data_IF_755592984170
#
_entry.id   IF_755592984170
#
_cell.length_a   1.000
_cell.length_b   1.000
_cell.length_c   1.000
_cell.angle_alpha   90.00
_cell.angle_beta   90.00
_cell.angle_gamma   90.00
#
_symmetry.space_group_name_H-M   'P 1'
#
loop_
_entity.id
_entity.type
_entity.pdbx_description
1 polymer ?
#
# COMPACT_ATOMS: atom_id res chain seq x y z
N UNK A 1 -1.35 26.41 12.76
CA UNK A 1 0.34 25.82 11.62
C UNK A 1 0.10 27.02 10.31
N UNK A 2 -0.68 27.55 9.78
CA UNK A 2 -0.49 29.09 8.45
C UNK A 2 -0.48 29.92 8.98
N UNK A 3 -0.53 31.05 10.20
CA UNK A 3 0.40 31.88 10.73
C UNK A 3 1.63 32.04 10.86
N UNK A 4 2.43 30.65 11.72
CA UNK A 4 3.46 30.24 11.62
C UNK A 4 4.50 30.32 10.29
N UNK A 5 4.04 29.76 9.50
CA UNK A 5 4.28 29.24 7.67
C UNK A 5 4.65 30.52 7.52
N UNK A 6 3.33 31.74 7.23
CA UNK A 6 3.47 32.45 6.72
C UNK A 6 4.77 33.88 7.50
N UNK A 7 4.55 33.65 8.59
CA UNK A 7 5.73 34.09 9.59
C UNK A 7 7.17 34.34 9.31
N UNK A 8 7.18 32.78 8.79
CA UNK A 8 8.45 32.14 8.75
C UNK A 8 8.93 32.45 7.04
N UNK A 9 7.76 32.70 6.41
CA UNK A 9 8.09 32.41 4.55
C UNK A 9 8.40 30.78 4.13
N UNK A 10 7.81 30.23 4.94
CA UNK A 10 7.80 29.24 4.74
C UNK A 10 6.27 28.41 3.62
N UNK A 11 5.23 29.53 3.65
CA UNK A 11 3.74 28.96 3.23
C UNK A 11 4.18 28.39 1.38
N UNK A 12 5.07 29.37 0.59
CA UNK A 12 4.63 29.00 -0.59
C UNK A 12 5.90 27.19 -0.58
N UNK A 13 6.73 27.13 0.12
CA UNK A 13 7.42 25.79 0.52
C UNK A 13 6.46 24.68 0.85
N UNK A 14 5.76 24.83 1.63
CA UNK A 14 4.88 23.87 2.15
C UNK A 14 3.53 23.47 1.90
N UNK A 15 3.05 24.84 1.27
CA UNK A 15 1.78 24.32 0.70
C UNK A 15 1.71 24.84 -0.69
N UNK A 16 3.11 24.98 -1.37
CA UNK A 16 2.63 25.60 -2.92
C UNK A 16 2.06 26.65 -3.17
N UNK A 17 1.75 27.04 -4.34
CA UNK A 17 0.39 27.97 -4.86
C UNK A 17 -0.96 26.75 -4.58
N UNK A 18 -1.30 26.19 -3.54
CA UNK A 18 -2.32 25.69 -3.66
C UNK A 18 -3.86 26.17 -2.94
N UNK A 19 -4.70 25.99 -3.38
CA UNK A 19 -6.40 26.58 -3.33
C UNK A 19 -6.59 26.45 -1.69
N UNK A 20 -7.52 27.06 -0.99
CA UNK A 20 -7.79 26.93 0.02
C UNK A 20 -8.35 25.28 0.41
N UNK A 21 -8.92 24.69 -0.23
CA UNK A 21 -9.22 22.89 -0.55
C UNK A 21 -8.02 22.41 -0.68
N UNK A 22 -7.00 22.28 -1.69
CA UNK A 22 -5.88 21.88 -1.07
C UNK A 22 -5.11 21.95 0.43
N UNK A 23 -4.92 23.63 0.66
CA UNK A 23 -4.41 23.64 2.26
C UNK A 23 -4.98 23.05 3.08
N UNK A 24 -6.08 22.75 3.21
CA UNK A 24 -6.77 21.60 4.31
C UNK A 24 -6.71 20.61 3.57
N UNK A 25 -6.64 19.72 2.59
CA UNK A 25 -5.98 18.45 2.73
C UNK A 25 -4.71 18.09 3.22
N UNK A 26 -3.53 19.29 2.44
CA UNK A 26 -2.26 19.01 3.22
C UNK A 26 -2.57 19.06 4.87
N UNK A 27 -3.07 20.02 5.39
CA UNK A 27 -3.41 20.11 6.60
C UNK A 27 -3.83 18.71 7.38
N UNK A 28 -4.64 18.26 6.53
CA UNK A 28 -5.75 16.97 7.03
C UNK A 28 -4.27 15.90 7.02
N UNK A 29 -3.27 15.60 6.02
CA UNK A 29 -2.98 14.84 6.05
C UNK A 29 -1.85 14.63 6.90
N UNK A 30 -1.24 15.57 7.32
CA UNK A 30 -0.22 16.14 8.12
C UNK A 30 -0.57 15.67 9.99
N UNK A 31 -2.06 15.64 9.91
CA UNK A 31 -2.58 15.50 11.34
C UNK A 31 -2.99 14.36 11.42
N UNK A 32 -3.28 13.51 10.21
CA UNK A 32 -3.19 11.97 10.24
C UNK A 32 -1.83 11.08 10.37
N UNK A 33 -0.53 11.98 9.69
CA UNK A 33 0.41 10.99 9.93
C UNK A 33 0.74 11.27 11.39
N UNK A 34 0.82 11.87 12.22
CA UNK A 34 0.60 12.73 13.52
C UNK A 34 -0.37 11.47 14.66
N UNK A 35 -1.08 10.71 13.99
CA UNK A 35 -2.36 10.58 14.70
C UNK A 35 -2.15 8.75 14.66
N UNK A 36 -2.14 8.59 13.37
CA UNK A 36 -2.00 6.94 13.27
C UNK A 36 -0.66 6.64 13.09
N UNK A 37 -0.97 5.17 13.71
CA UNK A 37 0.45 4.34 13.60
C UNK A 37 0.85 3.92 12.47
N UNK A 38 1.99 3.78 11.93
CA UNK A 38 2.77 3.77 10.85
C UNK A 38 1.74 2.57 9.82
N UNK A 39 1.71 1.03 10.65
CA UNK A 39 1.04 0.11 9.90
C UNK A 39 -0.08 0.57 9.11
N UNK A 40 -1.26 1.74 10.08
CA UNK A 40 -2.17 1.82 9.89
C UNK A 40 -2.22 2.92 8.15
N UNK A 41 -1.34 4.01 8.58
CA UNK A 41 -0.52 4.99 7.52
C UNK A 41 -0.44 4.34 6.13
N UNK A 42 0.51 3.14 6.18
CA UNK A 42 1.17 1.96 4.78
C UNK A 42 -0.45 1.43 4.57
N UNK A 43 -1.28 1.16 4.61
CA UNK A 43 -2.39 0.23 4.52
C UNK A 43 -3.17 1.94 3.63
N UNK A 44 -3.81 3.11 4.13
CA UNK A 44 -4.18 4.04 3.83
C UNK A 44 -3.21 4.53 2.67
N UNK A 45 -1.80 4.98 2.49
CA UNK A 45 -0.89 5.26 1.20
C UNK A 45 -1.29 4.11 0.07
N UNK A 46 -1.18 2.67 0.46
CA UNK A 46 -1.26 1.82 -0.57
C UNK A 46 -2.79 2.12 -1.41
N UNK A 47 -3.51 2.12 -0.58
CA UNK A 47 -5.20 2.44 -1.33
C UNK A 47 -5.56 3.69 -1.68
N UNK A 48 -4.81 5.15 -1.26
CA UNK A 48 -4.79 6.24 -1.68
C UNK A 48 -3.94 6.67 -2.70
N UNK A 49 -2.86 5.81 -2.91
CA UNK A 49 -2.25 6.07 -4.25
C UNK A 49 -2.21 5.42 -5.37
N UNK A 50 -3.66 4.76 -5.56
CA UNK A 50 -4.16 3.78 -6.59
C UNK A 50 -4.28 4.82 -8.03
N UNK A 51 -5.19 5.94 -7.09
CA UNK A 51 -5.11 6.97 -8.03
C UNK A 51 -4.77 8.39 -8.18
N UNK A 52 -3.47 8.38 -7.40
CA UNK A 52 -2.91 9.80 -6.94
C UNK A 52 -1.27 9.72 -7.35
N UNK A 53 -0.53 10.46 -7.58
CA UNK A 53 1.00 10.25 -7.53
C UNK A 53 1.37 10.84 -6.45
N UNK A 54 0.93 12.05 -5.78
CA UNK A 54 1.37 12.28 -4.46
C UNK A 54 -0.33 12.56 -3.82
N UNK A 55 -0.05 13.09 -2.47
CA UNK A 55 -0.89 12.96 -1.27
C UNK A 55 -1.82 13.81 -2.17
N UNK A 56 -1.40 15.25 -2.56
CA UNK A 56 -2.42 16.60 -2.72
C UNK A 56 -1.99 16.80 -3.91
N UNK A 57 -3.01 16.63 -5.07
CA UNK A 57 -2.64 17.20 -6.41
C UNK A 57 -1.40 16.38 -7.42
N UNK A 58 -0.84 17.11 -7.85
CA UNK A 58 0.73 16.69 -9.30
C UNK A 58 1.90 17.07 -8.60
N UNK A 59 1.88 17.61 -7.43
CA UNK A 59 3.44 18.20 -6.63
C UNK A 59 3.42 17.55 -5.17
N UNK A 60 4.89 17.35 -5.21
CA UNK A 60 5.17 16.82 -3.82
C UNK A 60 4.74 18.37 -2.56
N UNK A 61 4.15 18.02 -1.49
CA UNK A 61 3.83 19.33 -0.55
C UNK A 61 4.63 19.00 0.56
N UNK A 62 4.42 19.47 1.90
CA UNK A 62 4.49 19.22 2.77
C UNK A 62 3.85 18.03 3.57
N UNK A 63 2.63 18.08 3.06
CA UNK A 63 1.98 16.57 3.78
C UNK A 63 2.85 15.34 3.15
N UNK A 64 3.86 14.92 1.78
CA UNK A 64 4.26 13.67 1.21
C UNK A 64 5.49 14.01 2.43
N UNK A 65 5.91 14.75 2.58
CA UNK A 65 7.50 15.15 3.29
C UNK A 65 6.84 14.22 4.87
N UNK A 66 5.98 14.94 5.43
CA UNK A 66 6.04 14.93 6.87
C UNK A 66 5.21 12.87 6.78
N UNK A 67 4.20 12.73 5.75
CA UNK A 67 4.12 11.19 5.55
C UNK A 67 5.17 10.56 5.73
N UNK A 68 5.87 10.68 4.69
CA UNK A 68 7.05 10.00 4.02
C UNK A 68 7.99 9.48 5.86
N UNK A 69 7.93 11.22 6.52
CA UNK A 69 8.90 10.52 7.57
C UNK A 69 8.28 9.97 8.54
N UNK A 70 7.10 9.75 8.73
CA UNK A 70 5.96 8.72 9.51
C UNK A 70 6.51 7.17 9.22
N UNK A 71 6.50 7.03 7.95
CA UNK A 71 6.37 5.61 7.13
C UNK A 71 7.70 5.00 6.59
N UNK A 72 8.23 5.59 6.75
CA UNK A 72 10.28 5.11 6.28
C UNK A 72 10.73 4.09 6.74
N UNK A 73 10.61 4.46 8.06
CA UNK A 73 10.96 3.61 9.20
C UNK A 73 10.14 2.20 9.21
N UNK A 74 9.02 2.01 8.72
CA UNK A 74 8.38 1.03 8.91
C UNK A 74 8.58 0.10 7.50
N UNK A 75 8.67 1.00 6.37
CA UNK A 75 8.64 0.36 5.29
C UNK A 75 10.38 0.04 4.84
N UNK A 76 11.26 0.53 6.12
CA UNK A 76 12.75 0.31 5.58
C UNK A 76 13.03 -1.68 6.22
N UNK A 77 11.75 -1.48 7.26
CA UNK A 77 11.78 -2.70 8.03
C UNK A 77 11.22 -4.19 6.93
N UNK A 78 9.95 -3.23 6.20
CA UNK A 78 9.20 -4.73 5.46
C UNK A 78 10.23 -5.46 4.92
N UNK A 79 9.98 -6.53 4.75
CA UNK A 79 10.52 -8.17 3.68
C UNK A 79 10.01 -7.45 2.18
N UNK A 80 10.86 -8.17 1.65
CA UNK A 80 10.78 -7.73 -0.03
C UNK A 80 9.10 -8.02 -0.69
N UNK A 81 8.93 -8.95 -0.03
CA UNK A 81 7.24 -9.49 -0.69
C UNK A 81 6.44 -8.88 0.27
N UNK A 82 6.53 -8.22 1.61
CA UNK A 82 5.69 -7.32 1.91
C UNK A 82 5.53 -6.01 1.32
N UNK A 83 6.77 -5.56 0.63
CA UNK A 83 6.91 -4.51 -0.05
C UNK A 83 5.78 -4.29 -1.23
N UNK A 84 6.46 -5.90 -1.92
CA UNK A 84 5.45 -5.98 -2.93
C UNK A 84 4.03 -6.15 -2.93
N UNK A 85 3.66 -6.48 -1.96
CA UNK A 85 2.22 -6.67 -1.29
C UNK A 85 1.45 -5.29 -1.30
N UNK A 86 2.78 -3.85 -1.33
CA UNK A 86 1.88 -2.87 -1.34
C UNK A 86 2.64 -1.64 -2.51
N UNK A 87 2.22 -2.27 -3.61
CA UNK A 87 3.09 -1.67 -4.66
C UNK A 87 2.76 -0.16 -4.69
N UNK A 88 1.44 0.62 -4.49
CA UNK A 88 1.10 2.11 -4.72
C UNK A 88 2.00 2.60 -3.83
N UNK A 89 1.59 2.02 -2.73
CA UNK A 89 2.41 3.22 -1.11
C UNK A 89 4.31 2.56 -1.69
N UNK A 90 4.91 1.04 -1.96
CA UNK A 90 6.34 1.67 -2.55
C UNK A 90 6.55 2.50 -3.91
N UNK A 91 5.48 2.70 -4.15
CA UNK A 91 6.05 3.63 -5.70
C UNK A 91 6.12 4.69 -5.37
N UNK A 92 5.11 5.63 -4.22
CA UNK A 92 5.23 6.79 -3.69
C UNK A 92 6.39 7.06 -2.91
N UNK A 93 6.48 6.10 -1.96
CA UNK A 93 8.20 6.33 -0.84
C UNK A 93 9.45 6.06 -1.92
N UNK A 94 9.58 5.23 -3.03
CA UNK A 94 10.22 5.65 -3.84
C UNK A 94 10.88 6.65 -4.66
N UNK A 95 9.92 7.36 -4.77
CA UNK A 95 10.03 8.65 -5.55
C UNK A 95 10.41 9.86 -4.60
N UNK A 96 9.64 9.74 -3.15
CA UNK A 96 9.40 10.71 -2.60
C UNK A 96 10.58 10.76 -2.05
N UNK A 97 11.12 9.30 -1.30
CA UNK A 97 13.12 9.44 -0.81
C UNK A 97 13.70 9.66 -1.76
N UNK A 98 13.75 9.80 -2.89
CA UNK A 98 14.66 9.99 -4.14
C UNK A 98 14.87 11.56 -4.69
N UNK A 99 13.94 12.49 -3.96
CA UNK A 99 14.16 13.73 -4.13
C UNK A 99 15.02 14.57 -3.08
N UNK A 100 15.84 15.51 -4.44
CA UNK A 100 16.84 16.51 -3.48
C UNK A 100 16.39 16.65 -2.23
N UNK A 101 17.73 16.72 -1.45
CA UNK A 101 17.43 16.71 0.15
C UNK A 101 17.08 15.86 0.77
N UNK A 102 16.10 15.08 0.35
CA UNK A 102 15.30 13.79 1.30
C UNK A 102 16.22 12.24 1.01
N UNK A 103 16.59 12.43 0.11
CA UNK A 103 17.69 11.09 -0.34
C UNK A 103 18.89 11.30 0.85
N UNK A 104 19.41 12.15 1.04
CA UNK A 104 20.36 12.43 1.98
C UNK A 104 20.19 12.29 2.98
N UNK A 105 18.87 12.83 3.97
CA UNK A 105 18.75 12.32 4.72
C UNK A 105 18.06 11.11 5.09
N UNK A 106 17.47 10.34 4.39
CA UNK A 106 17.32 9.23 4.43
C UNK A 106 18.43 8.12 4.47
N UNK A 107 19.46 8.34 3.69
CA UNK A 107 20.39 7.39 3.82
C UNK A 107 21.64 7.99 5.00
N UNK A 108 21.68 9.15 5.19
CA UNK A 108 22.30 9.46 6.58
C UNK A 108 21.63 8.79 7.91
N UNK A 109 20.50 8.73 7.98
CA UNK A 109 19.78 7.62 8.77
C UNK A 109 19.60 6.57 8.38
N UNK A 110 20.28 5.71 7.35
CA UNK A 110 19.92 4.17 7.39
C UNK A 110 18.58 3.86 6.83
N UNK A 111 18.04 4.82 6.66
CA UNK A 111 16.01 4.41 6.54
C UNK A 111 15.99 4.05 4.93
N UNK A 112 17.36 3.76 3.97
CA UNK A 112 16.71 3.93 2.64
C UNK A 112 15.94 2.72 2.48
N UNK A 113 14.85 2.93 1.40
CA UNK A 113 13.92 1.53 1.18
C UNK A 113 14.50 0.75 -0.39
N UNK A 114 15.53 -0.01 -0.52
CA UNK A 114 15.79 -0.88 -1.49
C UNK A 114 14.53 -1.11 -2.42
N UNK A 115 14.69 -0.86 -4.12
CA UNK A 115 13.65 -2.01 -4.72
C UNK A 115 13.64 -3.78 -3.98
N UNK A 116 12.28 -4.24 -3.93
CA UNK A 116 12.38 -5.56 -3.86
C UNK A 116 12.73 -6.58 -4.83
N UNK A 117 13.30 -7.67 -4.13
CA UNK A 117 14.28 -8.51 -5.23
C UNK A 117 13.03 -9.35 -5.03
N UNK A 118 11.90 -9.91 -6.04
CA UNK A 118 11.83 -11.20 -6.82
C UNK A 118 12.11 -12.48 -6.66
N UNK A 119 13.44 -12.45 -6.69
CA UNK A 119 14.30 -13.91 -6.65
C UNK A 119 15.18 -13.93 -5.11
N UNK A 120 14.45 -12.80 -4.34
CA UNK A 120 15.20 -13.57 -2.99
C UNK A 120 14.23 -14.73 -2.25
N UNK A 121 15.03 -15.26 -1.63
CA UNK A 121 14.41 -16.91 -0.92
C UNK A 121 12.98 -16.45 -0.24
N UNK A 122 12.28 -17.06 -1.24
CA UNK A 122 11.13 -17.25 -0.36
C UNK A 122 10.72 -17.04 1.20
N UNK A 123 9.73 -16.44 1.69
CA UNK A 123 10.75 -16.77 2.86
C UNK A 123 10.13 -18.02 3.78
N UNK A 124 10.46 -18.30 5.21
CA UNK A 124 10.55 -19.69 5.50
C UNK A 124 8.80 -19.93 5.79
N UNK A 125 8.28 -20.71 5.86
CA UNK A 125 7.11 -21.62 6.23
C UNK A 125 6.48 -20.84 7.08
N UNK A 126 7.01 -20.35 8.18
CA UNK A 126 6.64 -19.87 9.54
C UNK A 126 5.93 -17.84 8.96
N UNK A 127 7.06 -17.51 7.70
CA UNK A 127 6.08 -16.32 7.17
C UNK A 127 5.23 -16.66 6.59
N UNK A 128 5.17 -17.64 5.80
CA UNK A 128 3.70 -17.51 4.76
C UNK A 128 2.49 -18.02 5.23
N UNK A 129 2.75 -18.54 6.61
CA UNK A 129 1.81 -18.64 7.72
C UNK A 129 0.89 -17.33 8.40
N UNK A 130 1.86 -16.35 8.52
CA UNK A 130 1.32 -15.11 9.36
C UNK A 130 1.10 -14.30 8.15
N UNK A 131 1.74 -14.26 6.87
CA UNK A 131 1.06 -13.87 5.56
C UNK A 131 -0.13 -14.21 5.52
N UNK A 132 -0.57 -15.27 5.62
CA UNK A 132 -2.13 -16.00 4.97
C UNK A 132 -3.10 -15.17 6.39
N UNK A 133 -2.72 -15.49 7.50
CA UNK A 133 -3.52 -15.26 8.56
C UNK A 133 -4.04 -13.83 8.70
N UNK A 134 -2.99 -13.00 7.95
CA UNK A 134 -2.87 -11.37 8.18
C UNK A 134 -3.97 -11.15 6.70
N UNK A 135 -3.51 -11.48 5.47
CA UNK A 135 -4.71 -12.13 4.79
C UNK A 135 -6.21 -12.21 5.05
N UNK A 136 -6.17 -12.93 5.71
CA UNK A 136 -7.84 -13.59 6.25
C UNK A 136 -8.54 -12.90 7.24
N UNK A 137 -7.37 -12.15 7.71
CA UNK A 137 -8.07 -11.17 8.70
C UNK A 137 -8.61 -9.71 8.18
N UNK A 138 -7.52 -9.46 6.87
CA UNK A 138 -8.28 -8.10 6.00
C UNK A 138 -9.59 -8.67 5.31
N UNK A 139 -9.47 -9.59 4.13
CA UNK A 139 -10.56 -9.74 3.87
C UNK A 139 -12.12 -10.19 4.72
N UNK A 140 -11.88 -10.70 6.45
CA UNK A 140 -13.23 -10.58 7.19
C UNK A 140 -13.64 -9.38 7.54
N UNK A 141 -12.55 -8.31 7.89
CA UNK A 141 -12.67 -6.71 7.92
C UNK A 141 -13.51 -6.38 6.81
N UNK A 142 -13.01 -6.42 5.47
CA UNK A 142 -13.54 -6.17 4.85
C UNK A 142 -15.47 -6.72 4.50
N UNK A 143 -15.55 -7.48 4.30
CA UNK A 143 -16.62 -8.58 4.64
C UNK A 143 -17.33 -7.74 5.37
N UNK A 144 -17.17 -7.67 6.97
CA UNK A 144 -18.17 -7.07 7.24
C UNK A 144 -18.41 -5.42 7.25
N UNK A 145 -17.36 -5.10 6.76
CA UNK A 145 -17.95 -3.32 5.69
C UNK A 145 -18.73 -3.70 4.78
N UNK A 146 -19.18 -4.95 4.61
CA UNK A 146 -19.94 -4.73 2.78
C UNK A 146 -21.18 -5.11 3.27
N UNK A 147 -21.48 -5.99 4.40
CA UNK A 147 -22.86 -6.65 4.88
C UNK A 147 -23.80 -5.37 5.51
N UNK A 148 -24.39 -4.98 5.23
CA UNK A 148 -25.01 -3.85 5.79
C UNK A 148 -26.22 -3.18 4.66
N UNK A 149 -26.55 -4.24 4.38
CA UNK A 149 -28.38 -4.24 3.75
C UNK A 149 -29.08 -5.10 4.03
N UNK A 150 -29.96 -5.82 4.46
CA UNK A 150 -30.67 -7.22 4.36
C UNK A 150 -32.03 -6.64 3.15
N UNK A 151 -32.47 -8.17 2.72
CA UNK A 151 -33.80 -7.83 2.39
C UNK A 151 -33.73 -9.36 2.48
N UNK A 152 -35.07 -10.22 3.31
CA UNK A 152 -35.36 -10.82 3.38
C UNK A 152 -35.94 -11.81 2.05
N UNK A 153 -36.34 -12.91 2.56
CA UNK A 153 -37.60 -14.16 1.51
C UNK A 153 -36.35 -15.69 0.73
N UNK A 154 -36.63 -16.04 1.02
CA UNK A 154 -36.97 -17.71 0.99
C UNK A 154 -36.46 -18.47 0.08
N UNK A 155 -35.78 -19.66 0.84
CA UNK A 155 -35.83 -21.37 0.40
C UNK A 155 -36.78 -21.55 -1.14
N UNK A 156 -35.54 -22.27 -2.26
CA UNK A 156 -35.90 -23.89 -2.27
C UNK A 156 -34.68 -24.53 -2.80
N UNK A 157 -34.48 -25.44 -2.40
CA UNK A 157 -34.02 -27.06 -3.02
C UNK A 157 -32.57 -26.48 -3.39
N UNK A 158 -31.84 -28.13 -3.01
CA UNK A 158 -31.94 -29.12 -3.29
C UNK A 158 -30.96 -29.43 -4.03
N UNK A 159 -30.14 -30.44 -3.54
CA UNK A 159 -29.17 -31.43 -3.56
C UNK A 159 -28.50 -31.78 -5.32
N UNK A 160 -27.21 -32.18 -5.38
CA UNK A 160 -26.83 -33.12 -6.10
C UNK A 160 -25.26 -33.40 -5.53
N UNK A 161 -24.92 -34.13 -5.11
CA UNK A 161 -23.77 -34.95 -5.27
C UNK A 161 -23.54 -35.51 -6.75
N UNK A 162 -22.16 -35.57 -6.97
CA UNK A 162 -21.51 -36.91 -6.60
C UNK A 162 -20.93 -36.91 -8.44
N UNK A 163 -19.43 -37.22 -8.60
CA UNK A 163 -18.33 -37.63 -9.02
C UNK A 163 -18.08 -36.67 -10.56
N UNK A 164 -16.53 -36.49 -10.79
CA UNK A 164 -15.93 -37.87 -11.31
C UNK A 164 -14.25 -37.23 -10.71
N UNK A 165 -14.00 -38.35 -10.45
CA UNK A 165 -12.37 -38.59 -10.27
C UNK A 165 -12.09 -39.73 -10.95
N UNK A 166 -10.72 -39.18 -11.77
CA UNK A 166 -9.78 -40.62 -12.62
C UNK A 166 -10.55 -41.54 -13.85
N UNK A 167 -9.66 -41.13 -14.96
CA UNK A 167 -9.39 -42.02 -15.35
C UNK A 167 -8.25 -41.64 -16.78
N UNK A 168 -7.25 -41.43 -16.90
CA UNK A 168 -5.92 -42.27 -16.94
C UNK A 168 -5.88 -42.04 -18.83
N UNK A 169 -4.30 -42.11 -18.85
CA UNK A 169 -2.85 -42.33 -19.74
C UNK A 169 -3.26 -42.58 -20.98
N UNK A 170 -2.87 -42.36 -22.18
CA UNK A 170 -1.48 -42.78 -23.29
C UNK A 170 -1.18 -41.76 -23.94
N UNK A 171 0.32 -41.88 -24.17
CA UNK A 171 0.94 -41.30 -25.11
C UNK A 171 0.63 -42.51 -26.25
N UNK A 172 1.00 -42.00 -27.61
CA UNK A 172 2.56 -42.10 -28.10
C UNK A 172 2.75 -41.35 -29.00
N UNK A 173 3.83 -40.78 -29.16
CA UNK A 173 5.28 -40.21 -30.31
C UNK A 173 4.91 -40.87 -31.41
N UNK A 174 5.04 -39.78 -32.17
CA UNK A 174 6.12 -39.77 -34.05
C UNK A 174 5.37 -38.88 -34.78
N UNK A 175 6.35 -38.22 -35.39
CA UNK A 175 6.08 -37.61 -36.84
C UNK A 175 7.33 -36.86 -37.01
N UNK A 176 8.01 -36.02 -37.28
CA UNK A 176 8.45 -35.92 -38.46
C UNK A 176 7.87 -35.32 -39.92
N UNK A 177 8.74 -34.42 -40.10
CA UNK A 177 8.84 -33.40 -41.91
C UNK A 177 8.21 -31.96 -41.38
N UNK A 178 8.82 -31.04 -42.08
CA UNK A 178 9.85 -30.70 -43.01
C UNK A 178 10.52 -29.58 -42.59
#
# INVERSE_FOLDING_TARGET
MLQIAKACYLEEPLFNKATSAERFEISSYIEMASRLPAVELVNFLNTHMQTRMFLVGFSVTAADVMMLAHVIEHFSKLTDLEKIGLPHAFRWVDHVQHLPGMLEQVRAKNLFVAFPDESAEPPSKAQLKKLAKLQEAADKKAAKKAGGNKPEGNDKQNNAKKNVEEEVKEAPNNGQQQ
#
